data_IF_782304800488
#
_entry.id   IF_782304800488
#
_cell.length_a   1.000
_cell.length_b   1.000
_cell.length_c   1.000
_cell.angle_alpha   90.00
_cell.angle_beta   90.00
_cell.angle_gamma   90.00
#
_symmetry.space_group_name_H-M   'P 1'
#
loop_
_entity.id
_entity.type
_entity.pdbx_description
1 polymer ?
#
# COMPACT_ATOMS: atom_id res chain seq x y z
N UNK A 1 33.39 1.82 -2.44
CA UNK A 1 34.75 2.89 -2.27
C UNK A 1 34.40 3.11 -3.90
N UNK A 2 34.69 2.28 -4.96
CA UNK A 2 34.30 2.78 -5.85
C UNK A 2 33.10 3.01 -6.71
N UNK A 3 31.83 2.89 -6.06
CA UNK A 3 30.14 3.48 -6.06
C UNK A 3 30.48 5.25 -6.29
N UNK A 4 31.39 5.18 -5.03
CA UNK A 4 31.36 6.54 -4.76
C UNK A 4 32.41 7.62 -5.55
N UNK A 5 33.34 6.83 -6.21
CA UNK A 5 34.45 7.15 -7.11
C UNK A 5 33.86 7.68 -8.14
N UNK A 6 32.76 6.40 -8.96
CA UNK A 6 31.89 6.74 -10.11
C UNK A 6 31.37 8.29 -10.54
N UNK A 7 30.74 8.40 -8.99
CA UNK A 7 29.83 9.40 -8.59
C UNK A 7 30.57 10.85 -9.17
N UNK A 8 31.76 10.62 -8.67
CA UNK A 8 32.80 11.97 -7.81
C UNK A 8 33.46 11.91 -9.40
N UNK A 9 33.45 11.00 -9.83
CA UNK A 9 34.03 11.05 -11.34
C UNK A 9 33.14 11.91 -12.85
N UNK A 10 32.03 12.31 -11.95
CA UNK A 10 30.63 12.92 -13.24
C UNK A 10 30.19 12.49 -14.19
N UNK A 11 30.09 10.50 -13.84
CA UNK A 11 29.29 9.48 -14.19
C UNK A 11 28.05 9.99 -14.20
N UNK A 12 27.14 10.79 -13.69
CA UNK A 12 25.86 10.92 -13.35
C UNK A 12 25.13 11.56 -14.71
N UNK A 13 25.77 12.47 -15.18
CA UNK A 13 25.09 12.88 -16.48
C UNK A 13 25.15 12.82 -17.49
N UNK A 14 26.00 11.75 -18.38
CA UNK A 14 26.05 10.93 -19.29
C UNK A 14 24.61 9.94 -18.87
N UNK A 15 24.99 8.65 -17.89
CA UNK A 15 24.30 8.48 -17.34
C UNK A 15 22.70 8.40 -17.05
N UNK A 16 22.32 9.66 -16.68
CA UNK A 16 20.67 10.76 -17.10
C UNK A 16 20.26 10.96 -18.47
N UNK A 17 21.29 10.96 -19.39
CA UNK A 17 21.18 11.22 -20.41
C UNK A 17 20.97 9.89 -21.30
N UNK A 18 21.33 8.82 -21.36
CA UNK A 18 20.92 7.63 -21.41
C UNK A 18 19.84 6.87 -21.26
N UNK A 19 19.44 7.53 -19.72
CA UNK A 19 17.82 6.84 -19.07
C UNK A 19 16.70 7.00 -20.25
N UNK A 20 16.91 8.54 -20.94
CA UNK A 20 16.07 8.71 -22.23
C UNK A 20 16.32 8.59 -23.52
N UNK A 21 17.24 7.22 -23.63
CA UNK A 21 17.28 6.78 -25.22
C UNK A 21 16.52 5.92 -25.32
N UNK A 22 15.99 6.22 -26.92
CA UNK A 22 15.58 4.85 -27.44
C UNK A 22 15.89 3.69 -27.87
N UNK A 23 17.43 3.57 -27.41
CA UNK A 23 18.22 2.13 -27.62
C UNK A 23 17.72 1.81 -26.19
N UNK A 24 16.75 0.47 -25.98
CA UNK A 24 16.67 -0.11 -24.90
C UNK A 24 17.70 -0.53 -24.24
N UNK A 25 18.47 -1.20 -24.98
CA UNK A 25 20.20 -1.57 -24.16
C UNK A 25 20.85 -0.45 -23.77
N UNK A 26 20.78 0.14 -24.43
CA UNK A 26 21.64 1.79 -23.47
C UNK A 26 21.17 2.33 -22.34
N UNK A 27 19.78 2.26 -22.43
CA UNK A 27 18.57 2.94 -21.41
C UNK A 27 18.91 1.61 -20.19
N UNK A 28 18.63 0.08 -20.41
CA UNK A 28 18.66 -0.68 -19.28
C UNK A 28 19.74 -0.45 -18.96
N UNK A 29 21.11 -0.42 -19.31
CA UNK A 29 22.26 -0.04 -18.87
C UNK A 29 22.47 0.69 -17.77
N UNK A 30 22.03 2.39 -18.58
CA UNK A 30 21.65 2.98 -17.78
C UNK A 30 21.15 2.94 -16.43
N UNK A 31 19.99 2.24 -16.24
CA UNK A 31 19.07 1.80 -15.19
C UNK A 31 19.51 0.99 -14.49
N UNK A 32 20.53 0.22 -14.54
CA UNK A 32 20.91 -0.93 -13.66
C UNK A 32 22.45 -0.31 -13.45
N UNK A 33 22.92 0.70 -13.57
CA UNK A 33 24.56 1.38 -13.26
C UNK A 33 23.58 2.45 -11.95
N UNK A 34 22.33 2.82 -12.26
CA UNK A 34 21.67 3.78 -11.12
C UNK A 34 21.34 3.23 -10.14
N UNK A 35 20.63 1.86 -10.66
CA UNK A 35 20.30 0.53 -9.31
C UNK A 35 21.43 0.56 -8.44
N UNK A 36 22.75 0.16 -9.08
CA UNK A 36 23.69 -0.02 -8.36
C UNK A 36 24.67 0.91 -7.56
N UNK A 37 24.53 1.99 -8.31
CA UNK A 37 24.80 3.28 -7.66
C UNK A 37 24.10 3.88 -6.58
N UNK A 38 23.15 4.05 -6.60
CA UNK A 38 21.74 3.94 -5.32
C UNK A 38 21.54 3.41 -4.20
N UNK A 39 22.36 1.91 -4.60
CA UNK A 39 22.22 0.67 -3.01
C UNK A 39 23.03 1.61 -2.39
N UNK A 40 24.73 2.91 -2.81
CA UNK A 40 25.10 3.40 -1.69
C UNK A 40 24.39 4.70 -0.99
N UNK A 41 23.97 4.53 0.66
CA UNK A 41 23.48 5.55 1.00
C UNK A 41 24.94 6.62 1.00
N UNK A 42 26.21 6.93 0.59
CA UNK A 42 26.87 7.59 0.48
C UNK A 42 26.23 8.28 -1.16
N UNK A 43 25.20 7.76 -2.11
CA UNK A 43 25.63 8.35 -3.39
C UNK A 43 24.06 9.02 -3.86
N UNK A 44 23.30 8.71 -2.55
CA UNK A 44 21.85 8.36 -3.18
C UNK A 44 21.61 10.27 -2.90
N UNK A 45 21.90 11.27 -1.90
CA UNK A 45 21.84 12.52 -2.00
C UNK A 45 22.60 13.47 -3.75
N UNK A 46 23.13 12.78 -3.72
CA UNK A 46 24.08 13.35 -5.84
C UNK A 46 23.12 12.86 -6.49
N UNK A 47 22.96 11.27 -6.55
CA UNK A 47 21.78 10.66 -7.40
C UNK A 47 20.77 10.88 -7.80
N UNK A 48 20.04 11.80 -6.74
CA UNK A 48 18.39 12.83 -6.26
C UNK A 48 18.64 14.21 -6.82
N UNK A 49 19.99 14.65 -6.52
CA UNK A 49 19.94 16.05 -6.86
C UNK A 49 20.54 16.21 -8.59
N UNK A 50 20.64 14.99 -8.81
CA UNK A 50 21.21 15.10 -10.59
C UNK A 50 20.26 15.21 -11.62
N UNK A 51 18.53 15.31 -11.14
CA UNK A 51 17.53 15.56 -12.14
C UNK A 51 17.16 13.75 -12.63
N UNK A 52 17.54 13.10 -11.89
CA UNK A 52 17.39 11.33 -12.10
C UNK A 52 15.99 10.87 -12.18
N UNK A 53 14.79 11.86 -11.61
CA UNK A 53 13.76 11.46 -11.24
C UNK A 53 12.27 11.55 -12.55
N UNK A 54 12.59 12.53 -13.12
CA UNK A 54 11.89 12.40 -14.29
C UNK A 54 12.28 11.13 -15.43
N UNK A 55 13.10 10.65 -15.75
CA UNK A 55 13.38 10.14 -16.61
C UNK A 55 13.22 9.04 -16.67
N UNK A 56 13.63 8.39 -14.95
CA UNK A 56 12.76 6.90 -14.11
C UNK A 56 11.33 6.94 -14.09
N UNK A 57 10.87 8.15 -14.19
CA UNK A 57 9.15 8.43 -13.85
C UNK A 57 8.75 7.46 -15.57
N UNK A 58 9.17 8.15 -16.18
CA UNK A 58 9.11 8.29 -17.89
C UNK A 58 9.23 6.83 -18.56
N UNK A 59 10.40 6.10 -17.89
CA UNK A 59 10.56 3.94 -18.19
C UNK A 59 9.23 3.52 -17.61
N UNK A 60 8.63 3.82 -16.72
CA UNK A 60 7.40 3.55 -16.19
C UNK A 60 6.25 3.14 -16.70
N UNK A 61 5.51 5.02 -17.60
CA UNK A 61 4.79 4.87 -18.50
C UNK A 61 4.90 4.96 -19.90
N UNK A 62 6.37 4.31 -20.28
CA UNK A 62 6.29 4.10 -21.45
C UNK A 62 5.73 2.26 -22.25
N UNK A 63 5.14 2.32 -23.15
CA UNK A 63 4.40 0.96 -23.40
C UNK A 63 5.50 0.19 -24.48
N UNK A 64 6.39 0.77 -24.65
CA UNK A 64 7.60 0.14 -25.46
C UNK A 64 8.73 -0.40 -24.45
N UNK A 65 8.63 0.29 -23.32
CA UNK A 65 9.25 -0.29 -22.32
C UNK A 65 8.98 -1.62 -21.44
N UNK A 66 10.21 -2.50 -21.79
CA UNK A 66 9.72 -3.31 -20.82
C UNK A 66 9.99 -4.08 -19.93
N UNK A 67 9.14 -4.93 -19.05
CA UNK A 67 8.63 -5.34 -17.76
C UNK A 67 9.84 -5.24 -16.73
N UNK A 68 11.07 -5.35 -16.97
CA UNK A 68 12.24 -5.65 -16.41
C UNK A 68 13.07 -4.28 -16.33
N UNK A 69 12.85 -3.39 -17.43
CA UNK A 69 13.20 -2.32 -17.28
C UNK A 69 12.28 -1.40 -15.90
N UNK A 70 10.67 -1.67 -15.97
CA UNK A 70 9.85 -0.69 -15.43
C UNK A 70 10.23 -1.40 -14.33
N UNK A 71 10.83 -2.61 -13.71
CA UNK A 71 10.70 -2.80 -12.13
C UNK A 71 12.12 -2.40 -11.74
N UNK A 72 13.20 -2.42 -12.84
CA UNK A 72 14.32 -1.74 -12.77
C UNK A 72 14.48 -0.05 -12.07
N UNK A 73 13.68 0.58 -13.14
CA UNK A 73 13.54 1.80 -12.51
C UNK A 73 12.75 2.07 -11.19
N UNK A 74 11.66 1.41 -11.01
CA UNK A 74 11.45 1.41 -9.53
C UNK A 74 12.41 0.81 -8.13
N UNK A 75 13.50 -0.08 -8.99
CA UNK A 75 14.15 -0.43 -7.61
C UNK A 75 15.04 0.82 -7.73
N UNK A 76 15.24 1.73 -8.32
CA UNK A 76 15.92 2.90 -8.02
C UNK A 76 15.24 3.69 -7.65
N UNK A 77 14.44 3.94 -8.07
CA UNK A 77 13.35 4.89 -7.33
C UNK A 77 12.87 4.28 -5.65
N UNK A 78 12.92 3.52 -5.48
CA UNK A 78 13.08 2.91 -4.35
C UNK A 78 14.38 3.13 -3.11
N UNK A 79 14.91 2.78 -3.80
CA UNK A 79 16.51 2.77 -3.26
C UNK A 79 16.91 4.35 -2.79
N UNK A 80 16.64 5.33 -3.69
CA UNK A 80 16.53 6.88 -3.73
C UNK A 80 15.95 7.08 -2.43
N UNK A 81 14.68 7.34 -2.56
CA UNK A 81 13.42 7.37 -1.87
C UNK A 81 13.88 6.83 -0.62
N UNK A 82 14.88 6.23 -0.08
CA UNK A 82 15.24 6.08 1.88
C UNK A 82 16.46 7.44 1.83
N UNK A 83 16.73 8.33 0.95
CA UNK A 83 17.25 9.31 1.38
C UNK A 83 16.20 10.83 1.74
N UNK A 84 16.02 11.51 2.61
CA UNK A 84 14.46 12.31 3.10
C UNK A 84 14.66 13.63 1.42
N UNK A 85 15.37 14.18 1.57
CA UNK A 85 16.00 14.90 1.01
C UNK A 85 15.38 14.43 -0.85
N UNK A 86 15.86 13.24 -1.29
CA UNK A 86 15.68 12.78 -2.29
C UNK A 86 13.91 12.61 -2.47
N UNK A 87 13.17 12.30 -1.87
CA UNK A 87 11.57 12.36 -1.10
C UNK A 87 10.54 13.60 -1.88
N UNK A 88 11.49 14.24 -1.80
CA UNK A 88 11.11 16.18 -1.94
C UNK A 88 11.28 16.45 -3.28
N UNK A 89 12.44 15.53 -3.77
CA UNK A 89 12.77 16.22 -5.28
C UNK A 89 11.75 14.56 -5.78
N UNK A 90 11.35 13.90 -5.70
CA UNK A 90 10.41 12.85 -6.10
C UNK A 90 9.23 13.30 -6.35
N UNK A 91 8.84 13.88 -5.33
CA UNK A 91 7.12 14.59 -5.27
C UNK A 91 7.52 16.04 -6.06
N UNK A 92 8.22 16.52 -6.19
CA UNK A 92 8.31 18.00 -7.36
C UNK A 92 8.31 17.30 -8.77
N UNK A 93 8.65 16.19 -8.92
CA UNK A 93 8.50 15.16 -10.31
C UNK A 93 7.09 14.73 -10.50
N UNK A 94 6.49 14.67 -9.65
CA UNK A 94 4.88 14.40 -9.63
C UNK A 94 4.99 13.14 -9.52
N UNK A 95 5.15 11.71 -9.33
CA UNK A 95 5.26 10.26 -9.02
C UNK A 95 3.76 9.86 -9.26
N UNK A 96 2.79 9.97 -8.89
CA UNK A 96 1.44 9.56 -8.76
C UNK A 96 0.93 8.94 -9.81
N UNK A 97 0.96 10.06 -11.26
CA UNK A 97 0.30 9.34 -12.23
C UNK A 97 1.17 8.37 -12.82
N UNK A 98 2.14 8.52 -12.70
CA UNK A 98 3.13 7.31 -13.31
C UNK A 98 2.97 6.14 -12.83
N UNK A 99 3.12 6.04 -10.96
CA UNK A 99 3.29 4.90 -10.08
C UNK A 99 1.46 4.20 -10.31
N UNK A 100 0.44 4.98 -10.64
CA UNK A 100 -0.54 4.48 -10.90
C UNK A 100 -1.75 4.03 -12.00
N UNK A 101 -0.65 4.66 -13.14
CA UNK A 101 -0.76 4.00 -14.78
C UNK A 101 0.09 2.61 -14.54
N UNK A 102 0.97 2.48 -14.16
CA UNK A 102 1.89 1.10 -13.88
C UNK A 102 0.81 0.27 -13.06
N UNK A 103 0.56 0.53 -11.78
CA UNK A 103 -0.55 -0.05 -11.31
C UNK A 103 -1.68 -1.11 -11.91
N UNK A 104 -2.16 0.49 -13.26
CA UNK A 104 -3.78 -0.07 -13.70
C UNK A 104 -3.28 -1.26 -14.62
N UNK A 105 -1.90 -0.75 -15.25
CA UNK A 105 -1.68 -1.99 -16.32
C UNK A 105 -0.82 -3.43 -15.80
N UNK A 106 -0.49 -3.88 -14.84
CA UNK A 106 0.21 -4.73 -13.64
C UNK A 106 -0.39 -5.66 -12.90
N UNK A 107 -0.59 -6.90 -13.17
CA UNK A 107 -1.19 -8.20 -12.37
C UNK A 107 -0.98 -7.58 -10.69
N UNK A 108 -1.97 -7.49 -9.87
CA UNK A 108 -1.93 -7.30 -8.56
C UNK A 108 -0.68 -7.92 -7.48
N UNK A 109 -0.59 -9.14 -7.93
CA UNK A 109 0.32 -10.25 -7.63
C UNK A 109 1.86 -10.40 -7.81
N UNK A 110 1.76 -9.23 -8.71
CA UNK A 110 3.06 -9.37 -9.46
C UNK A 110 4.67 -8.55 -8.39
N UNK A 111 5.50 -8.98 -8.72
CA UNK A 111 6.83 -8.05 -8.38
C UNK A 111 6.69 -6.62 -8.86
N UNK A 112 6.49 -6.15 -9.65
CA UNK A 112 6.18 -4.64 -10.53
C UNK A 112 5.32 -4.03 -9.45
N UNK A 113 3.83 -4.99 -9.28
CA UNK A 113 2.81 -4.59 -8.12
C UNK A 113 3.18 -4.15 -6.75
N UNK A 114 3.79 -5.13 -6.10
CA UNK A 114 4.62 -4.89 -5.07
C UNK A 114 5.63 -4.06 -4.62
N UNK A 115 6.42 -3.21 -5.40
CA UNK A 115 7.53 -2.12 -5.77
C UNK A 115 6.84 -1.38 -5.37
N UNK A 116 5.85 -0.96 -6.67
CA UNK A 116 5.16 0.33 -6.92
C UNK A 116 4.33 0.63 -5.65
N UNK A 117 3.15 0.16 -4.85
CA UNK A 117 2.97 -0.02 -3.80
C UNK A 117 3.81 -0.04 -3.10
N UNK A 118 4.77 -0.20 -2.41
CA UNK A 118 5.95 -0.03 -1.52
C UNK A 118 6.27 1.13 -1.72
N UNK A 119 6.50 1.67 -2.80
CA UNK A 119 7.10 3.32 -2.82
C UNK A 119 5.81 4.26 -2.65
N UNK A 120 4.89 4.01 -3.14
CA UNK A 120 3.40 4.48 -2.40
C UNK A 120 3.67 4.76 -1.49
N UNK A 121 3.27 3.50 -0.42
CA UNK A 121 3.78 3.77 1.35
C UNK A 121 4.85 4.55 1.41
N UNK A 122 6.00 4.62 0.96
CA UNK A 122 6.74 5.62 1.75
C UNK A 122 6.28 7.08 1.14
N UNK A 123 5.99 7.43 0.03
CA UNK A 123 5.38 8.60 0.00
C UNK A 123 3.75 9.47 0.29
N UNK A 124 3.48 7.70 1.27
CA UNK A 124 2.10 8.63 1.97
C UNK A 124 2.42 9.83 3.10
N UNK A 125 3.28 9.54 3.44
CA UNK A 125 4.25 10.20 4.58
C UNK A 125 4.11 11.46 4.24
N UNK A 126 4.15 12.12 3.28
CA UNK A 126 3.81 13.83 2.57
C UNK A 126 2.01 13.70 2.17
N UNK A 127 2.04 15.30 2.64
CA UNK A 127 0.47 15.47 2.32
C UNK A 127 -0.14 15.65 0.90
N UNK A 128 1.26 16.27 -0.04
CA UNK A 128 0.90 16.19 -1.35
C UNK A 128 1.18 15.19 -1.97
N UNK A 129 1.93 14.14 -1.44
CA UNK A 129 1.34 12.86 -2.18
C UNK A 129 -0.17 12.48 -1.37
N UNK A 130 -0.43 12.19 -0.42
CA UNK A 130 -1.83 11.52 -0.04
C UNK A 130 -2.79 12.30 -1.11
N UNK A 131 -2.53 13.73 -0.81
CA UNK A 131 -3.69 14.80 -2.09
C UNK A 131 -3.69 14.12 -3.84
N UNK A 132 -2.65 14.41 -3.91
CA UNK A 132 -2.40 13.54 -5.68
C UNK A 132 -3.07 12.35 -5.24
N UNK A 133 -3.09 11.34 -4.92
CA UNK A 133 -3.13 10.05 -4.72
C UNK A 133 -4.68 9.82 -4.37
N UNK A 134 -5.45 10.58 -3.74
CA UNK A 134 -6.70 10.66 -3.19
C UNK A 134 -7.55 11.63 -4.86
N UNK A 135 -6.73 12.08 -5.04
CA UNK A 135 -7.31 13.23 -6.70
C UNK A 135 -7.11 12.57 -8.17
N UNK A 136 -5.94 11.61 -7.97
CA UNK A 136 -5.70 10.96 -9.45
C UNK A 136 -7.42 9.68 -9.38
N UNK A 137 -7.32 9.93 -10.93
CA UNK A 137 -8.58 8.24 -11.09
C UNK A 137 -8.23 7.35 -10.78
N UNK A 138 -9.09 6.63 -10.05
CA UNK A 138 -8.83 5.22 -10.03
C UNK A 138 -7.35 4.91 -8.95
N UNK A 139 -6.70 6.13 -8.22
CA UNK A 139 -5.52 6.63 -7.64
C UNK A 139 -5.63 5.55 -5.82
N UNK A 140 -6.85 5.18 -5.71
CA UNK A 140 -7.02 5.01 -4.00
C UNK A 140 -7.64 3.30 -4.29
N UNK A 141 -7.91 3.08 -5.59
CA UNK A 141 -8.96 2.43 -6.11
C UNK A 141 -7.61 1.29 -6.47
N UNK A 142 -6.56 1.70 -6.91
CA UNK A 142 -5.54 0.82 -7.28
C UNK A 142 -4.91 0.07 -6.11
N UNK A 143 -4.65 1.02 -5.12
CA UNK A 143 -3.71 0.79 -3.83
C UNK A 143 -4.98 -0.32 -3.17
N UNK A 144 -6.23 -0.28 -2.91
CA UNK A 144 -7.48 -0.97 -2.40
C UNK A 144 -7.60 -2.80 -3.35
N UNK A 145 -7.28 -2.52 -4.68
CA UNK A 145 -6.95 -3.61 -5.45
C UNK A 145 -6.11 -4.50 -5.32
N UNK A 146 -4.31 -3.64 -4.85
CA UNK A 146 -3.56 -4.53 -3.79
C UNK A 146 -3.45 -5.48 -3.29
N UNK A 147 -4.70 -4.84 -2.01
CA UNK A 147 -5.01 -5.14 -0.96
C UNK A 147 -6.08 -6.37 -0.98
N UNK A 148 -6.70 -6.37 -2.06
CA UNK A 148 -7.66 -7.53 -2.08
C UNK A 148 -7.45 -8.78 -2.86
N UNK A 149 -6.21 -8.67 -4.00
CA UNK A 149 -5.71 -9.22 -4.81
C UNK A 149 -4.27 -9.44 -5.12
N UNK A 150 -3.79 -9.10 -3.96
CA UNK A 150 -2.06 -8.65 -4.14
C UNK A 150 -1.88 -10.47 -3.63
N UNK A 151 -0.41 -10.62 -3.82
CA UNK A 151 0.12 -11.41 -2.94
C UNK A 151 0.08 -10.50 -1.30
N UNK A 152 0.05 -11.96 -0.56
CA UNK A 152 0.57 -11.24 1.18
C UNK A 152 1.60 -10.10 1.13
N UNK A 153 2.16 -10.28 1.15
CA UNK A 153 3.65 -9.24 0.90
C UNK A 153 2.85 -7.50 0.35
N UNK A 154 2.46 -7.60 -1.48
CA UNK A 154 1.99 -6.59 -1.72
C UNK A 154 0.81 -5.68 -1.05
N UNK A 155 0.09 -6.98 -0.44
CA UNK A 155 -0.90 -6.47 0.42
C UNK A 155 -0.95 -5.34 1.68
N UNK A 156 0.37 -6.18 2.08
CA UNK A 156 0.70 -5.33 3.63
C UNK A 156 1.42 -4.26 3.27
N UNK A 157 1.87 -3.29 2.04
CA UNK A 157 2.12 -2.22 1.67
C UNK A 157 1.34 -1.37 1.48
N UNK A 158 0.43 -2.17 1.15
CA UNK A 158 -1.16 -1.25 0.42
C UNK A 158 -2.05 -0.89 1.64
N UNK A 159 -1.88 -1.90 2.69
CA UNK A 159 -2.41 -1.45 4.10
C UNK A 159 -1.81 -0.58 4.76
N UNK A 160 -0.26 -0.61 4.48
CA UNK A 160 0.72 0.33 5.13
C UNK A 160 0.26 1.74 4.66
N UNK A 161 -0.01 1.75 3.09
CA UNK A 161 -0.42 3.26 2.58
C UNK A 161 -1.83 3.89 2.69
N UNK A 162 -2.60 2.67 2.54
CA UNK A 162 -3.63 3.48 3.12
C UNK A 162 -3.77 3.62 5.06
N UNK A 163 -3.21 2.97 5.51
CA UNK A 163 -3.14 3.22 7.19
C UNK A 163 -2.76 4.78 7.28
N UNK A 164 -1.50 5.09 6.57
CA UNK A 164 -0.36 5.84 6.62
C UNK A 164 -1.34 7.42 5.83
N UNK A 165 -2.34 7.35 4.96
CA UNK A 165 -3.14 8.36 4.75
C UNK A 165 -3.96 8.84 5.78
N UNK A 166 -4.89 7.71 6.15
CA UNK A 166 -5.93 7.92 7.12
C UNK A 166 -5.47 8.82 8.35
N UNK A 167 -4.42 8.09 8.66
CA UNK A 167 -3.63 9.26 10.20
C UNK A 167 -3.07 10.32 9.82
N UNK A 168 -2.84 11.04 8.62
CA UNK A 168 -1.72 12.00 8.24
C UNK A 168 -3.58 12.97 8.04
N UNK A 169 -4.89 12.75 7.83
CA UNK A 169 -5.95 13.28 8.00
C UNK A 169 -7.46 12.47 7.48
N UNK A 170 -7.69 11.86 9.01
CA UNK A 170 -9.09 10.99 8.75
C UNK A 170 -10.24 11.56 8.03
N UNK A 171 -10.36 12.54 8.56
CA UNK A 171 -11.43 13.23 7.46
C UNK A 171 -11.94 13.52 6.32
N UNK A 172 -10.64 13.84 5.96
CA UNK A 172 -10.08 14.12 4.34
C UNK A 172 -10.21 12.71 3.62
N UNK A 173 -9.74 11.90 4.18
CA UNK A 173 -9.12 10.40 3.22
C UNK A 173 -10.19 9.20 3.76
N UNK A 174 -11.02 9.28 4.88
CA UNK A 174 -11.37 8.53 5.27
C UNK A 174 -12.52 7.46 4.25
N UNK A 175 -13.40 8.85 3.56
CA UNK A 175 -14.40 8.23 2.49
C UNK A 175 -13.94 8.25 0.91
N UNK A 176 -12.85 8.29 0.96
CA UNK A 176 -12.23 7.76 -0.69
C UNK A 176 -11.61 6.65 -0.49
N UNK A 177 -11.41 6.10 0.52
CA UNK A 177 -10.87 4.71 1.12
C UNK A 177 -12.45 3.52 1.38
N UNK A 178 -13.19 4.10 2.21
CA UNK A 178 -14.14 3.32 2.25
C UNK A 178 -15.07 3.33 1.05
N UNK A 179 -14.96 4.25 -0.13
CA UNK A 179 -16.06 4.50 -1.44
C UNK A 179 -15.52 3.26 -2.17
N UNK A 180 -14.14 3.01 -2.51
CA UNK A 180 -13.24 2.12 -2.96
C UNK A 180 -13.47 0.76 -2.56
N UNK A 181 -14.11 0.62 -1.47
CA UNK A 181 -14.19 -0.76 -0.56
C UNK A 181 -13.19 -1.70 0.08
N UNK A 182 -12.26 -0.93 0.85
CA UNK A 182 -11.13 -1.45 1.32
C UNK A 182 -11.58 -2.30 2.12
N UNK A 183 -12.66 -2.47 2.96
CA UNK A 183 -13.09 -2.96 4.14
C UNK A 183 -12.62 -4.75 4.06
N UNK A 184 -13.58 -5.33 3.04
CA UNK A 184 -12.88 -6.42 3.21
C UNK A 184 -11.97 -6.98 3.27
N UNK A 185 -10.85 -6.62 2.24
CA UNK A 185 -9.63 -6.77 2.19
C UNK A 185 -8.62 -6.80 3.42
N UNK A 186 -9.22 -5.40 4.51
CA UNK A 186 -8.49 -5.01 5.86
C UNK A 186 -9.09 -6.57 6.43
N UNK A 187 -10.52 -6.77 6.22
CA UNK A 187 -10.81 -7.78 7.53
C UNK A 187 -10.12 -9.25 7.34
N UNK A 188 -9.60 -9.63 5.89
CA UNK A 188 -9.19 -10.28 5.55
C UNK A 188 -7.60 -10.31 6.14
N UNK A 189 -6.82 -9.46 5.96
CA UNK A 189 -5.57 -9.10 6.15
C UNK A 189 -5.68 -8.60 8.17
N UNK A 190 -6.93 -8.86 8.75
CA UNK A 190 -6.82 -9.25 10.19
C UNK A 190 -5.72 -10.45 10.49
N UNK A 191 -6.26 -11.22 9.83
CA UNK A 191 -5.76 -13.20 9.96
C UNK A 191 -4.63 -13.91 9.06
N UNK A 192 -4.47 -13.26 7.73
CA UNK A 192 -3.54 -13.83 7.08
C UNK A 192 -2.31 -12.44 7.03
N UNK A 193 -2.35 -11.64 7.35
CA UNK A 193 -1.08 -10.76 7.18
C UNK A 193 -0.29 -10.70 8.04
N UNK A 194 1.05 -10.22 7.95
CA UNK A 194 2.28 -9.97 9.15
C UNK A 194 1.88 -9.56 10.48
N UNK A 195 2.04 -9.91 11.30
CA UNK A 195 1.92 -9.28 12.71
C UNK A 195 1.86 -7.76 12.38
N UNK A 196 3.08 -7.23 11.83
CA UNK A 196 2.96 -6.00 11.63
C UNK A 196 1.53 -5.55 10.22
N UNK A 197 1.06 -6.06 9.90
CA UNK A 197 0.21 -5.58 8.55
C UNK A 197 -1.26 -5.90 9.79
N UNK A 198 -1.58 -7.74 10.24
CA UNK A 198 -2.58 -6.93 10.72
C UNK A 198 -2.85 -6.27 11.92
N UNK A 199 -1.77 -5.55 12.60
CA UNK A 199 -2.01 -4.18 13.67
C UNK A 199 -2.25 -3.43 12.47
N UNK A 200 -1.90 -3.05 11.84
CA UNK A 200 -2.44 -2.14 10.86
C UNK A 200 -3.35 -1.86 10.13
N UNK A 201 -3.77 -3.14 9.99
CA UNK A 201 -5.59 -3.57 9.07
C UNK A 201 -6.23 -3.01 10.33
N UNK A 202 -6.51 -3.19 11.85
CA UNK A 202 -7.31 -3.65 12.61
C UNK A 202 -7.32 -1.94 13.23
N UNK A 203 -5.83 -1.43 13.33
CA UNK A 203 -5.88 0.44 13.10
C UNK A 203 -6.56 1.12 12.04
N UNK A 204 -6.52 0.62 11.00
CA UNK A 204 -7.38 0.90 10.05
C UNK A 204 -8.69 0.92 9.75
N UNK A 205 -9.50 -0.11 10.39
CA UNK A 205 -10.59 -0.08 10.21
C UNK A 205 -11.06 0.49 11.94
N UNK A 206 -10.39 0.63 12.55
CA UNK A 206 -11.61 1.48 13.58
C UNK A 206 -10.81 2.86 12.92
N UNK A 207 -9.74 3.97 12.28
CA UNK A 207 -10.25 4.97 12.15
C UNK A 207 -11.42 5.13 10.93
N UNK A 208 -11.39 3.63 9.76
CA UNK A 208 -12.70 4.08 9.18
C UNK A 208 -14.11 3.83 9.55
N UNK A 209 -14.27 3.19 10.79
CA UNK A 209 -15.82 3.67 11.34
C UNK A 209 -15.79 4.83 12.21
N UNK A 210 -17.55 5.20 11.89
CA UNK A 210 -17.87 6.42 12.13
C UNK A 210 -17.60 6.51 13.60
N UNK A 211 -17.01 7.93 13.81
CA UNK A 211 -16.83 8.81 15.72
C UNK A 211 -18.50 8.69 15.71
N UNK A 212 -19.37 9.00 15.00
CA UNK A 212 -21.31 8.94 15.06
C UNK A 212 -20.94 9.22 16.95
N UNK A 213 -21.32 10.08 18.38
CA UNK A 213 -22.19 9.85 19.24
C UNK A 213 -23.35 8.69 19.20
N UNK A 214 -23.33 7.65 18.84
CA UNK A 214 -24.53 7.35 18.72
C UNK A 214 -25.50 7.65 20.00
N UNK A 215 -26.45 8.66 19.69
CA UNK A 215 -27.96 9.49 19.85
C UNK A 215 -28.06 8.98 21.38
N UNK A 216 -27.94 9.89 22.18
CA UNK A 216 -28.08 8.90 23.98
C UNK A 216 -28.83 8.22 24.12
N UNK A 217 -30.06 8.16 23.19
CA UNK A 217 -31.03 7.50 22.83
C UNK A 217 -30.96 5.90 22.43
N UNK A 218 -30.14 5.37 22.11
CA UNK A 218 -29.58 4.26 21.59
C UNK A 218 -28.41 3.42 22.53
N UNK A 219 -28.18 4.32 23.46
CA UNK A 219 -27.17 3.54 25.17
C UNK A 219 -27.56 3.09 25.31
N UNK A 220 -28.87 3.53 25.87
CA UNK A 220 -29.75 2.15 26.89
C UNK A 220 -29.99 1.05 26.85
N UNK A 221 -29.92 0.28 25.32
CA UNK A 221 -30.09 -1.07 25.21
C UNK A 221 -29.16 -1.57 24.71
N UNK A 222 -27.92 -1.08 24.12
CA UNK A 222 -26.41 -2.13 23.66
C UNK A 222 -25.53 -2.05 25.07
N UNK A 223 -25.99 -0.86 26.05
CA UNK A 223 -25.39 -1.50 27.26
C UNK A 223 -25.95 -2.20 28.19
N UNK A 224 -27.15 -2.19 28.16
CA UNK A 224 -28.15 -3.13 28.72
C UNK A 224 -27.83 -4.39 28.02
N UNK A 225 -27.07 -4.98 26.72
CA UNK A 225 -26.87 -6.48 26.14
C UNK A 225 -25.43 -6.46 26.64
N UNK A 226 -24.60 -5.22 26.73
CA UNK A 226 -23.24 -6.19 27.07
C UNK A 226 -23.28 -5.97 28.48
N UNK A 227 -24.17 -5.09 29.38
CA UNK A 227 -24.08 -5.21 31.27
C UNK A 227 -24.84 -6.87 31.08
N UNK A 228 -25.63 -7.38 30.57
CA UNK A 228 -26.70 -8.60 30.78
C UNK A 228 -25.37 -9.42 30.14
N UNK A 229 -24.79 -9.41 28.79
CA UNK A 229 -23.55 -10.51 28.74
C UNK A 229 -23.04 -10.51 29.97
N UNK A 230 -21.98 -9.11 30.07
CA UNK A 230 -21.36 -9.17 31.12
C UNK A 230 -21.65 -10.13 32.44
N UNK A 231 -22.76 -9.77 33.19
CA UNK A 231 -23.77 -10.15 34.10
C UNK A 231 -23.59 -11.99 33.79
N UNK A 232 -24.00 -12.42 32.52
CA UNK A 232 -24.30 -13.94 32.44
C UNK A 232 -22.53 -14.22 32.23
N UNK A 233 -22.10 -13.83 31.66
CA UNK A 233 -20.37 -14.30 31.62
C UNK A 233 -20.01 -14.67 33.24
N UNK A 234 -20.17 -13.33 34.35
CA UNK A 234 -19.82 -13.56 35.83
C UNK A 234 -20.76 -14.94 36.39
N UNK A 235 -21.62 -14.75 35.84
CA UNK A 235 -22.37 -15.75 36.61
C UNK A 235 -22.11 -17.46 36.45
N UNK A 236 -21.33 -17.43 34.83
CA UNK A 236 -20.63 -18.97 34.50
C UNK A 236 -19.71 -18.57 35.25
N UNK A 237 -19.04 -18.26 35.59
CA UNK A 237 -17.43 -17.80 35.76
C UNK A 237 -16.86 -18.39 37.47
N UNK A 238 -18.76 -18.61 37.80
CA UNK A 238 -18.65 -19.01 39.40
C UNK A 238 -19.07 -20.61 39.67
N UNK A 239 -19.34 -21.14 38.61
CA UNK A 239 -19.94 -22.29 38.29
C UNK A 239 -18.65 -23.28 37.95
N UNK A 240 -18.03 -23.40 39.33
CA UNK A 240 -16.66 -24.14 39.30
C UNK A 240 -17.13 -25.79 38.21
N UNK A 241 -16.84 -25.71 37.45
CA UNK A 241 -16.85 -27.22 36.83
C UNK A 241 -16.30 -27.60 35.26
N UNK A 242 -15.00 -27.88 36.26
CA UNK A 242 -14.03 -28.47 34.90
C UNK A 242 -14.47 -29.46 34.01
N UNK A 243 -14.26 -28.49 33.28
CA UNK A 243 -14.43 -29.36 31.38
C UNK A 243 -12.89 -28.44 30.62
N UNK A 244 -11.59 -29.13 30.32
CA UNK A 244 -11.29 -29.20 28.79
C UNK A 244 -11.15 -27.80 28.09
N UNK A 245 -9.37 -27.16 28.10
CA UNK A 245 -8.95 -26.46 27.16
C UNK A 245 -9.00 -26.91 25.86
N UNK A 246 -9.44 -26.06 24.63
CA UNK A 246 -8.95 -26.25 23.42
C UNK A 246 -9.71 -26.18 22.66
N UNK A 247 -10.86 -25.27 21.87
CA UNK A 247 -12.19 -25.21 21.31
C UNK A 247 -12.56 -23.85 21.14
N UNK A 248 -12.28 -22.64 21.69
CA UNK A 248 -13.02 -21.20 22.03
C UNK A 248 -12.22 -20.81 20.10
N UNK A 249 -11.27 -20.69 20.67
CA UNK A 249 -10.51 -20.16 19.62
C UNK A 249 -10.71 -20.12 17.71
N UNK A 250 -10.67 -21.29 17.82
CA UNK A 250 -10.98 -22.14 16.44
C UNK A 250 -12.55 -21.40 15.59
N UNK A 251 -13.12 -21.59 16.28
CA UNK A 251 -14.63 -21.36 16.08
C UNK A 251 -14.69 -19.77 15.63
N UNK A 252 -13.88 -18.89 16.05
CA UNK A 252 -14.09 -17.59 15.91
C UNK A 252 -12.90 -17.11 14.83
N UNK A 253 -12.03 -18.12 14.56
CA UNK A 253 -11.19 -17.52 13.61
C UNK A 253 -11.82 -18.30 11.91
N UNK A 254 -13.03 -19.06 11.97
CA UNK A 254 -13.45 -19.83 11.15
C UNK A 254 -14.82 -19.48 10.70
N UNK A 255 -15.12 -18.82 11.71
CA UNK A 255 -16.63 -17.65 11.22
C UNK A 255 -16.69 -16.65 10.64
N UNK A 256 -14.89 -16.04 11.12
CA UNK A 256 -14.36 -14.95 10.30
C UNK A 256 -13.98 -15.16 8.87
N UNK A 257 -13.28 -16.27 8.53
CA UNK A 257 -13.02 -16.80 7.41
C UNK A 257 -14.45 -17.31 7.05
N UNK A 258 -15.22 -17.63 6.93
CA UNK A 258 -16.81 -18.21 6.29
C UNK A 258 -17.21 -16.87 6.00
N UNK A 259 -17.32 -15.43 6.47
CA UNK A 259 -17.78 -14.23 6.72
C UNK A 259 -16.39 -13.38 5.56
N UNK A 260 -15.57 -13.48 5.45
CA UNK A 260 -14.70 -12.75 4.51
C UNK A 260 -15.00 -13.60 3.18
N UNK A 261 -14.82 -14.97 2.95
CA UNK A 261 -15.21 -15.42 1.73
C UNK A 261 -16.26 -15.42 0.64
N UNK A 262 -17.11 -15.14 1.57
CA UNK A 262 -18.65 -14.84 1.33
C UNK A 262 -18.80 -13.43 0.84
N UNK A 263 -18.11 -12.71 1.52
CA UNK A 263 -17.77 -11.17 1.15
C UNK A 263 -17.25 -11.49 -0.22
N UNK A 264 -15.92 -11.73 -1.14
CA UNK A 264 -15.14 -11.96 -2.06
C UNK A 264 -15.96 -12.32 -2.32
N UNK A 265 -17.10 -13.63 -2.85
CA UNK A 265 -17.75 -14.09 -3.92
C UNK A 265 -19.21 -12.94 -4.38
N UNK A 266 -19.18 -12.20 -2.97
CA UNK A 266 -20.69 -11.40 -3.47
C UNK A 266 -19.83 -10.14 -4.15
N UNK A 267 -18.28 -9.81 -3.68
CA UNK A 267 -17.99 -8.41 -5.07
C UNK A 267 -17.43 -9.23 -5.96
N UNK A 268 -16.94 -10.30 -6.21
CA UNK A 268 -16.69 -11.17 -7.42
C UNK A 268 -18.34 -10.94 -8.58
N UNK A 269 -19.11 -11.27 -7.94
CA UNK A 269 -20.45 -11.01 -8.61
C UNK A 269 -20.86 -9.68 -8.86
N UNK A 270 -20.76 -8.60 -8.18
CA UNK A 270 -20.41 -7.41 -8.22
C UNK A 270 -19.45 -6.95 -9.43
N UNK A 271 -19.01 -7.38 -9.60
CA UNK A 271 -17.74 -7.54 -10.53
C UNK A 271 -18.32 -7.52 -11.77
N UNK A 272 -18.58 -8.69 -12.33
CA UNK A 272 -19.01 -9.58 -13.04
C UNK A 272 -20.55 -9.10 -13.74
N UNK A 273 -21.37 -8.65 -12.96
CA UNK A 273 -22.45 -7.60 -13.21
C UNK A 273 -22.24 -6.22 -13.56
N UNK A 274 -21.24 -5.59 -13.69
CA UNK A 274 -20.40 -4.35 -14.30
C UNK A 274 -19.29 -4.37 -15.62
N UNK A 275 -19.38 -5.62 -15.49
CA UNK A 275 -18.61 -6.39 -17.38
C UNK A 275 -19.04 -6.39 -18.08
N UNK A 276 -20.58 -6.81 -17.91
CA UNK A 276 -21.19 -7.28 -18.65
C UNK A 276 -22.58 -5.84 -18.99
N UNK A 277 -22.42 -4.76 -19.12
CA UNK A 277 -23.23 -3.55 -19.65
C UNK A 277 -21.81 -3.04 -20.07
#
# INVERSE_FOLDING_TARGET
RNKRNIVTAGALKPVIGFLASENSGLQGNAVALVITLSASSTNKAIIGASGVFPPLLQILTDAATSSQAKFDSLMALHNLSSHKENLVKLLEAEPVPALIGLLKSSRRSSRIAGKCTALIEILMGYEEARSALASEDGGVLSVVEVLESGSVENGEHAVGALLTMCRGDRSKYREAILREGAIPGLLEFTVQGSPKSQHGARVLLRLLRDDEPRSSSEVQEADTFENIVSNIMSQMEDDDGVVDEDDGCGKSKKMVSDMVQLSMELSLKRMQDRASV
#
